data_IF_097480019470
#
_entry.id   IF_097480019470
#
_cell.length_a   1.000
_cell.length_b   1.000
_cell.length_c   1.000
_cell.angle_alpha   90.00
_cell.angle_beta   90.00
_cell.angle_gamma   90.00
#
_symmetry.space_group_name_H-M   'P 1'
#
loop_
_entity.id
_entity.type
_entity.pdbx_description
1 polymer ?
#
# COMPACT_ATOMS: atom_id res chain seq x y z
N UNK A 1 -7.75 -1.58 0.02
CA UNK A 1 -6.82 -1.04 -0.73
C UNK A 1 -7.25 -0.70 -1.98
N UNK A 2 -7.43 -1.30 -3.00
CA UNK A 2 -7.36 -1.23 -4.39
C UNK A 2 -8.74 -1.14 -4.73
N UNK A 3 -9.44 -1.41 -4.40
CA UNK A 3 -11.39 -1.14 -4.58
C UNK A 3 -11.83 0.09 -3.79
N UNK A 4 -10.79 0.57 -2.94
CA UNK A 4 -11.36 1.58 -1.92
C UNK A 4 -12.18 2.93 -2.29
N UNK A 5 -11.62 3.55 -3.47
CA UNK A 5 -12.58 4.87 -3.92
C UNK A 5 -13.95 3.97 -4.54
N UNK A 6 -13.92 2.59 -5.31
CA UNK A 6 -15.05 2.36 -5.95
C UNK A 6 -16.32 2.38 -4.55
N UNK A 7 -15.28 1.73 -3.55
CA UNK A 7 -15.98 0.98 -2.32
C UNK A 7 -17.03 2.24 -1.98
N UNK A 8 -15.99 3.23 -1.43
CA UNK A 8 -16.32 4.65 -1.03
C UNK A 8 -17.30 5.36 -1.82
N UNK A 9 -17.39 5.36 -3.03
CA UNK A 9 -18.87 5.65 -3.72
C UNK A 9 -19.84 4.98 -3.58
N UNK A 10 -19.69 3.59 -3.41
CA UNK A 10 -21.27 2.55 -3.08
C UNK A 10 -21.43 3.23 -1.40
N UNK A 11 -20.49 4.05 -0.74
CA UNK A 11 -21.52 3.96 0.56
C UNK A 11 -20.68 3.47 1.77
N UNK A 12 -19.40 2.37 1.29
CA UNK A 12 -18.72 1.90 2.66
C UNK A 12 -18.30 3.05 3.72
N UNK A 13 -18.68 2.56 4.89
CA UNK A 13 -18.23 4.17 6.24
C UNK A 13 -16.67 3.25 6.66
N UNK A 14 -15.97 2.63 6.20
CA UNK A 14 -14.41 2.23 6.88
C UNK A 14 -13.97 0.92 5.70
N UNK A 15 -12.77 0.74 6.32
CA UNK A 15 -11.87 -0.61 5.19
C UNK A 15 -10.97 -0.90 6.12
N UNK A 16 -10.58 -2.31 6.03
CA UNK A 16 -9.38 -2.82 6.88
C UNK A 16 -7.85 -3.10 6.16
N UNK A 17 -7.20 -2.00 6.44
CA UNK A 17 -5.90 -1.98 5.45
C UNK A 17 -5.25 -2.85 6.16
N UNK A 18 -3.85 -2.96 4.99
CA UNK A 18 -2.52 -3.45 5.38
C UNK A 18 -1.97 -2.47 5.95
N UNK A 19 -0.62 -3.16 7.31
CA UNK A 19 -0.04 -1.77 8.04
C UNK A 19 0.82 -1.46 7.67
N UNK A 20 1.64 -2.44 6.48
CA UNK A 20 2.73 -2.19 5.24
C UNK A 20 2.13 -0.28 4.77
N UNK A 21 0.77 -0.21 4.37
CA UNK A 21 0.66 0.89 3.64
C UNK A 21 -0.95 2.07 4.27
N UNK A 22 -0.56 2.04 5.63
CA UNK A 22 -1.36 2.27 6.52
C UNK A 22 -1.38 4.33 6.65
N UNK A 23 -0.32 4.85 6.31
CA UNK A 23 -0.45 5.56 6.02
C UNK A 23 -1.16 6.60 4.97
N UNK A 24 -1.03 5.40 3.64
CA UNK A 24 -1.26 5.70 2.20
C UNK A 24 -2.37 5.57 2.13
N UNK A 25 -3.37 4.43 3.11
CA UNK A 25 -5.08 4.15 3.16
C UNK A 25 -5.35 5.34 4.00
N UNK A 26 -4.67 5.65 5.19
CA UNK A 26 -5.85 7.17 5.71
C UNK A 26 -5.33 8.30 5.26
N UNK A 27 -4.50 8.66 4.15
CA UNK A 27 -4.66 10.01 3.58
C UNK A 27 -5.60 9.84 2.12
N UNK A 28 -5.41 8.81 2.14
CA UNK A 28 -6.58 8.40 0.46
C UNK A 28 -8.06 8.65 1.40
N UNK A 29 -8.36 7.86 2.32
CA UNK A 29 -9.59 7.96 3.10
C UNK A 29 -10.26 9.60 3.31
N UNK A 30 -9.17 10.21 4.23
CA UNK A 30 -9.46 11.80 4.07
C UNK A 30 -9.70 12.45 3.18
N UNK A 31 -8.63 12.45 2.31
CA UNK A 31 -9.10 12.98 0.55
C UNK A 31 -10.85 12.40 0.13
N UNK A 32 -10.88 11.53 0.41
CA UNK A 32 -12.31 10.51 0.06
C UNK A 32 -13.96 11.58 0.62
N UNK A 33 -13.42 11.58 2.04
CA UNK A 33 -14.33 12.13 3.12
C UNK A 33 -14.04 13.74 2.55
N UNK A 34 -13.22 14.58 1.81
CA UNK A 34 -12.88 15.94 1.86
C UNK A 34 -13.46 15.91 0.54
N UNK A 35 -13.90 14.86 -0.47
CA UNK A 35 -13.97 15.31 -1.80
C UNK A 35 -13.03 15.82 -2.75
N UNK A 36 -11.50 15.52 -2.26
CA UNK A 36 -10.46 15.81 -3.14
C UNK A 36 -9.82 15.09 -4.01
N UNK A 37 -11.06 14.53 -4.68
CA UNK A 37 -11.05 13.39 -6.26
C UNK A 37 -9.60 13.75 -6.58
N UNK A 38 -8.95 14.62 -6.99
CA UNK A 38 -7.68 14.47 -7.86
C UNK A 38 -6.38 13.52 -7.05
N UNK A 39 -6.62 14.52 -5.62
CA UNK A 39 -5.44 14.02 -4.34
C UNK A 39 -5.73 12.73 -3.76
N UNK A 40 -7.12 11.97 -4.05
CA UNK A 40 -7.59 10.49 -3.85
C UNK A 40 -6.86 9.73 -4.70
N UNK A 41 -7.26 10.41 -6.34
CA UNK A 41 -6.59 9.28 -7.16
C UNK A 41 -4.99 9.42 -7.53
N UNK A 42 -3.61 10.08 -7.06
CA UNK A 42 -2.74 10.62 -6.97
C UNK A 42 -2.38 9.91 -5.86
N UNK A 43 -3.05 9.01 -4.41
CA UNK A 43 -2.70 8.20 -3.35
C UNK A 43 -3.31 6.79 -3.77
N UNK A 44 -4.54 7.09 -4.37
CA UNK A 44 -4.51 5.59 -4.79
C UNK A 44 -4.24 4.91 -6.36
N UNK A 45 -3.48 5.37 -6.96
CA UNK A 45 -2.26 4.72 -8.41
C UNK A 45 -1.20 4.23 -7.36
N UNK A 46 -0.38 4.64 -6.37
CA UNK A 46 0.93 4.18 -6.24
C UNK A 46 0.25 2.74 -5.41
N UNK A 47 -1.06 2.97 -4.64
CA UNK A 47 -1.31 1.87 -3.97
C UNK A 47 -1.61 0.63 -4.54
N UNK A 48 -2.64 1.16 -5.59
CA UNK A 48 -3.25 -0.09 -6.53
C UNK A 48 -1.87 -0.87 -7.04
N UNK A 49 -0.80 0.13 -7.59
CA UNK A 49 0.40 -0.87 -7.96
C UNK A 49 0.85 -1.32 -6.96
N UNK A 50 0.81 -1.30 -5.56
CA UNK A 50 1.76 -1.86 -4.73
C UNK A 50 0.70 -3.24 -3.80
N UNK A 51 -0.54 -3.24 -4.44
CA UNK A 51 -1.64 -4.32 -4.06
C UNK A 51 -1.40 -4.88 -5.36
N UNK A 52 -1.36 -5.03 -6.30
CA UNK A 52 -1.37 -6.04 -7.55
C UNK A 52 0.03 -6.39 -7.55
N UNK A 53 1.57 -6.34 -7.10
CA UNK A 53 2.04 -6.96 -7.29
C UNK A 53 2.40 -7.80 -5.65
N UNK A 54 1.03 -7.41 -4.29
CA UNK A 54 1.43 -8.32 -3.59
C UNK A 54 0.31 -9.25 -4.20
N UNK A 55 -0.71 -9.13 -4.83
CA UNK A 55 -2.08 -9.92 -5.30
C UNK A 55 -1.30 -11.35 -6.73
N UNK A 56 -0.18 -10.09 -7.08
CA UNK A 56 0.58 -11.55 -7.98
C UNK A 56 0.37 -12.94 -7.73
N UNK A 57 1.03 -12.94 -6.41
CA UNK A 57 1.85 -14.35 -5.51
C UNK A 57 0.82 -14.72 -4.33
N UNK A 58 -0.17 -14.25 -4.56
CA UNK A 58 -1.62 -14.15 -3.66
C UNK A 58 -0.91 -14.16 -2.00
N UNK A 59 -1.20 -14.86 -0.85
CA UNK A 59 -0.78 -14.64 0.01
C UNK A 59 0.31 -14.69 0.41
N UNK A 60 0.82 -15.16 -0.23
CA UNK A 60 2.70 -15.49 -0.13
C UNK A 60 3.40 -14.22 -0.39
N UNK A 61 2.73 -13.16 -1.56
CA UNK A 61 3.01 -11.89 -2.08
C UNK A 61 2.52 -10.84 -1.09
N UNK A 62 1.35 -10.93 -0.61
CA UNK A 62 1.03 -10.05 0.65
C UNK A 62 2.02 -10.41 2.05
N UNK A 63 2.05 -11.23 2.26
CA UNK A 63 3.00 -11.48 3.57
C UNK A 63 4.59 -11.07 3.28
N UNK A 64 4.85 -11.21 2.43
CA UNK A 64 6.60 -10.88 1.92
C UNK A 64 6.53 -9.64 1.85
N UNK A 65 5.77 -8.87 0.90
CA UNK A 65 5.79 -7.49 0.57
C UNK A 65 5.51 -6.43 1.40
N UNK A 66 4.47 -6.90 2.77
CA UNK A 66 4.05 -6.26 4.03
C UNK A 66 5.28 -6.48 4.48
N UNK A 67 5.99 -7.50 4.73
CA UNK A 67 7.00 -7.30 5.67
C UNK A 67 8.63 -6.84 5.30
N UNK A 68 8.42 -7.13 4.28
CA UNK A 68 9.81 -6.03 3.67
C UNK A 68 9.76 -4.51 3.76
N UNK A 69 8.11 -4.25 3.15
CA UNK A 69 7.76 -2.73 3.75
C UNK A 69 7.80 -2.61 4.92
N UNK A 70 7.72 -3.17 6.17
CA UNK A 70 7.55 -2.74 7.56
C UNK A 70 8.72 -3.07 8.28
N UNK A 71 10.00 -3.67 7.78
CA UNK A 71 11.47 -3.32 7.66
C UNK A 71 12.11 -2.40 7.50
N UNK A 72 11.78 -1.85 5.99
CA UNK A 72 12.04 -0.75 5.42
C UNK A 72 11.64 0.92 6.01
N UNK A 73 10.05 -0.14 6.70
CA UNK A 73 9.88 1.43 7.52
C UNK A 73 10.40 1.36 9.25
N UNK A 74 11.21 0.14 9.59
CA UNK A 74 11.86 0.37 10.59
C UNK A 74 11.17 -0.20 11.94
N UNK A 75 9.70 -0.70 11.08
CA UNK A 75 8.84 -1.39 12.25
C UNK A 75 9.04 -2.94 12.72
N UNK A 76 10.03 -3.35 11.85
CA UNK A 76 9.83 -4.74 12.45
C UNK A 76 11.69 -5.04 11.98
N UNK A 77 12.10 -5.77 12.33
CA UNK A 77 13.51 -5.80 12.84
C UNK A 77 13.93 -6.89 11.31
N UNK A 78 13.03 -7.71 10.89
CA UNK A 78 13.47 -8.85 9.83
C UNK A 78 11.94 -9.16 9.41
N UNK A 79 12.11 -9.96 8.22
CA UNK A 79 10.94 -10.05 7.23
C UNK A 79 10.82 -11.53 7.14
N UNK A 80 11.75 -12.36 7.99
CA UNK A 80 11.39 -13.54 7.86
C UNK A 80 9.98 -13.91 8.24
N UNK A 81 9.52 -15.24 7.38
CA UNK A 81 8.01 -15.62 7.29
C UNK A 81 8.11 -17.22 7.67
N UNK A 82 7.51 -17.78 8.10
CA UNK A 82 7.32 -19.16 8.84
C UNK A 82 6.76 -19.58 7.32
N UNK A 83 7.69 -21.26 7.26
CA UNK A 83 7.34 -21.95 6.11
C UNK A 83 5.71 -22.85 6.71
N UNK A 84 4.79 -23.58 5.42
CA UNK A 84 5.47 -23.49 4.59
C UNK A 84 4.94 -22.07 3.30
N UNK A 85 5.92 -21.52 2.42
CA UNK A 85 5.03 -20.86 1.42
C UNK A 85 5.86 -21.07 0.20
N UNK A 86 5.37 -20.89 -0.83
CA UNK A 86 5.60 -21.06 -2.31
C UNK A 86 6.00 -20.52 -3.14
N UNK A 87 5.96 -19.17 -2.33
CA UNK A 87 6.87 -17.59 -2.98
C UNK A 87 7.24 -16.85 -2.51
N UNK A 88 8.58 -16.42 -2.91
CA UNK A 88 9.66 -15.18 -2.01
C UNK A 88 9.71 -14.31 -2.81
N UNK A 89 10.16 -13.03 -2.43
CA UNK A 89 10.35 -11.66 -3.02
C UNK A 89 11.63 -11.97 -3.65
N UNK A 90 11.63 -11.49 -5.32
CA UNK A 90 13.07 -11.29 -6.00
C UNK A 90 13.74 -9.64 -5.52
N UNK A 91 14.84 -9.81 -6.58
CA UNK A 91 14.97 -8.30 -6.12
C UNK A 91 14.66 -7.53 -6.93
N UNK A 92 13.91 -8.08 -8.42
CA UNK A 92 13.19 -7.23 -9.27
C UNK A 92 11.56 -7.05 -8.95
N UNK A 93 11.36 -7.56 -8.26
CA UNK A 93 10.03 -6.95 -7.68
C UNK A 93 10.34 -6.46 -6.52
N UNK A 94 11.00 -6.67 -5.98
CA UNK A 94 11.61 -5.82 -4.70
C UNK A 94 11.84 -4.22 -5.22
N UNK A 95 12.68 -4.11 -5.94
CA UNK A 95 12.78 -2.81 -6.68
C UNK A 95 12.05 -2.02 -7.54
N UNK A 96 10.51 -2.67 -7.74
CA UNK A 96 8.88 -1.95 -8.37
C UNK A 96 8.48 -1.61 -6.89
N UNK A 97 7.99 -2.55 -6.30
CA UNK A 97 7.60 -2.22 -4.92
C UNK A 97 8.51 -0.86 -4.17
N UNK A 98 9.96 -0.71 -4.40
CA UNK A 98 10.47 0.58 -4.11
C UNK A 98 10.09 1.60 -4.59
N UNK A 99 9.73 1.75 -5.89
CA UNK A 99 9.56 2.69 -7.01
C UNK A 99 7.93 3.29 -6.67
N UNK A 100 7.35 2.16 -6.41
CA UNK A 100 6.09 2.42 -5.98
C UNK A 100 5.56 3.35 -4.90
N UNK A 101 6.37 2.52 -4.02
CA UNK A 101 6.39 3.30 -2.63
C UNK A 101 6.69 4.63 -2.23
N UNK A 102 7.63 4.63 -2.78
CA UNK A 102 8.78 6.10 -3.35
C UNK A 102 7.54 7.16 -4.00
N UNK A 103 6.73 6.95 -4.82
CA UNK A 103 5.40 7.59 -5.08
C UNK A 103 4.51 7.91 -4.22
N UNK A 104 4.08 6.87 -3.57
CA UNK A 104 3.45 6.99 -2.52
C UNK A 104 4.09 8.10 -1.46
N UNK A 105 5.14 7.66 -0.71
CA UNK A 105 5.46 8.70 -0.09
C UNK A 105 5.90 10.14 -0.63
N UNK A 106 5.80 10.54 -1.55
CA UNK A 106 6.22 11.69 -2.63
C UNK A 106 4.76 12.23 -1.94
N UNK A 107 3.55 11.73 -2.53
CA UNK A 107 2.16 12.25 -2.52
C UNK A 107 1.78 12.80 -1.23
N UNK A 108 1.88 11.70 -0.06
CA UNK A 108 1.98 11.88 1.61
C UNK A 108 2.51 13.12 2.02
N UNK A 109 4.28 13.48 1.50
CA UNK A 109 4.99 14.62 1.48
C UNK A 109 4.36 15.49 1.26
N UNK A 110 3.89 15.83 0.21
CA UNK A 110 3.00 16.90 -0.73
C UNK A 110 1.63 17.30 0.26
N UNK A 111 0.84 16.33 0.73
CA UNK A 111 -0.89 16.97 1.23
C UNK A 111 0.18 17.40 2.79
N UNK A 112 1.25 16.95 3.20
CA UNK A 112 1.86 16.93 4.91
C UNK A 112 2.36 18.84 4.46
N UNK A 113 2.49 19.40 3.66
CA UNK A 113 3.07 20.83 3.16
C UNK A 113 1.83 22.08 2.96
N UNK A 114 0.88 20.95 3.00
CA UNK A 114 -0.22 22.46 2.51
C UNK A 114 -0.94 22.14 3.56
#
# INVERSE_FOLDING_TARGET
GIHLVDSFRRGVTGTMPGMDLLDGIVALWRALQSGEDDLAYRLWYPICGLVALQLQAGLDGFLAIEKYLLVKRGVFSSAARRQPYGWTLDSETALEVDRLFVRLQQELGATQRA
#
